data_IF_187677342893
#
_entry.id   IF_187677342893
#
_cell.length_a   1.000
_cell.length_b   1.000
_cell.length_c   1.000
_cell.angle_alpha   90.00
_cell.angle_beta   90.00
_cell.angle_gamma   90.00
#
_symmetry.space_group_name_H-M   'P 1'
#
loop_
_entity.id
_entity.type
_entity.pdbx_description
1 polymer ?
#
# COMPACT_ATOMS: atom_id res chain seq x y z
N UNK A 1 13.05 -23.13 32.77
CA UNK A 1 11.61 -22.98 32.56
C UNK A 1 10.54 -22.19 33.61
N UNK A 2 10.01 -21.14 33.79
CA UNK A 2 9.00 -20.50 34.85
C UNK A 2 7.27 -21.73 34.78
N UNK A 3 7.79 -22.32 36.41
CA UNK A 3 6.26 -22.77 36.79
C UNK A 3 5.39 -22.05 37.38
N UNK A 4 5.45 -21.19 37.51
CA UNK A 4 4.19 -19.98 38.46
C UNK A 4 3.03 -19.82 36.93
N UNK A 5 2.00 -19.88 37.21
CA UNK A 5 0.78 -19.54 36.47
C UNK A 5 0.86 -17.84 36.01
N UNK A 6 0.58 -17.62 34.82
CA UNK A 6 0.41 -16.36 33.86
C UNK A 6 -0.91 -15.62 33.93
N UNK A 7 -0.84 -14.31 33.89
CA UNK A 7 -2.12 -13.84 34.25
C UNK A 7 -1.99 -12.56 33.49
N UNK A 8 -2.46 -12.56 31.92
CA UNK A 8 -1.81 -11.42 31.22
C UNK A 8 -3.25 -10.79 30.94
N UNK A 9 -2.92 -9.51 31.62
CA UNK A 9 -4.22 -8.58 30.98
C UNK A 9 -4.14 -7.32 29.94
N UNK A 10 -4.97 -7.07 29.41
CA UNK A 10 -4.54 -6.37 27.68
C UNK A 10 -6.41 -5.51 27.95
N UNK A 11 -5.94 -4.25 27.08
CA UNK A 11 -7.46 -3.75 26.45
C UNK A 11 -7.29 -4.15 24.90
N UNK A 12 -6.55 -4.65 24.81
CA UNK A 12 -7.01 -5.09 22.75
C UNK A 12 -7.40 -6.20 22.92
N UNK A 13 -8.81 -6.35 22.82
CA UNK A 13 -9.34 -7.24 22.35
C UNK A 13 -9.02 -7.87 20.88
N UNK A 14 -8.74 -7.07 20.06
CA UNK A 14 -7.98 -8.20 19.12
C UNK A 14 -6.64 -8.53 18.99
N UNK A 15 -5.81 -8.57 20.10
CA UNK A 15 -4.78 -9.30 20.60
C UNK A 15 -5.26 -10.90 21.15
N UNK A 16 -5.85 -10.09 22.06
CA UNK A 16 -6.65 -11.31 22.54
C UNK A 16 -7.55 -12.56 22.26
N UNK A 17 -8.31 -11.96 21.16
CA UNK A 17 -9.22 -13.06 20.41
C UNK A 17 -8.24 -13.59 18.81
N UNK A 18 -6.86 -12.48 18.86
CA UNK A 18 -5.98 -13.70 17.66
C UNK A 18 -5.03 -14.96 18.06
N UNK A 19 -4.76 -14.72 19.69
CA UNK A 19 -4.24 -15.49 20.47
C UNK A 19 -5.05 -16.70 21.32
N UNK A 20 -6.80 -16.47 21.29
CA UNK A 20 -7.79 -17.45 21.95
C UNK A 20 -8.58 -17.56 21.15
N UNK A 21 -9.61 -17.42 20.91
CA UNK A 21 -10.62 -17.58 19.83
C UNK A 21 -10.58 -18.08 18.56
N UNK A 22 -9.48 -16.85 17.82
CA UNK A 22 -9.65 -17.00 16.40
C UNK A 22 -7.80 -18.00 16.12
N UNK A 23 -7.43 -18.16 17.35
CA UNK A 23 -5.91 -18.91 16.81
C UNK A 23 -6.15 -20.14 15.98
N UNK A 24 -7.14 -21.17 15.94
CA UNK A 24 -6.99 -22.49 15.58
C UNK A 24 -7.57 -21.85 14.16
N UNK A 25 -8.78 -21.12 13.69
CA UNK A 25 -9.08 -20.50 12.36
C UNK A 25 -7.63 -19.66 11.46
N UNK A 26 -6.99 -19.10 12.53
CA UNK A 26 -5.91 -18.59 11.53
C UNK A 26 -4.70 -19.37 11.23
N UNK A 27 -4.15 -20.29 11.98
CA UNK A 27 -3.64 -21.45 11.51
C UNK A 27 -3.88 -22.67 10.73
N UNK A 28 -5.07 -22.67 10.62
CA UNK A 28 -5.59 -23.59 9.77
C UNK A 28 -5.35 -22.66 8.58
N UNK A 29 -5.59 -21.45 8.17
CA UNK A 29 -5.86 -21.01 6.89
C UNK A 29 -4.05 -20.42 6.50
N UNK A 30 -3.06 -20.98 7.52
CA UNK A 30 -1.83 -20.33 7.80
C UNK A 30 -1.36 -19.40 7.75
N UNK A 31 -2.02 -18.04 8.07
CA UNK A 31 -2.16 -16.76 8.59
C UNK A 31 -2.47 -15.88 7.45
N UNK A 32 -2.61 -16.34 5.98
CA UNK A 32 -2.99 -16.05 4.75
C UNK A 32 -3.71 -14.82 4.79
N UNK A 33 -3.00 -13.42 4.25
CA UNK A 33 -3.58 -12.24 4.46
C UNK A 33 -3.67 -11.59 5.49
N UNK A 34 -3.40 -12.40 6.61
CA UNK A 34 -3.49 -11.25 8.41
C UNK A 34 -2.34 -10.58 7.96
N UNK A 35 -2.20 -9.46 8.51
CA UNK A 35 -1.26 -8.83 9.17
C UNK A 35 -0.32 -9.24 10.57
N UNK A 36 0.83 -8.39 10.32
CA UNK A 36 1.35 -8.77 12.07
C UNK A 36 1.38 -10.24 12.10
N UNK A 37 1.47 -11.01 11.51
CA UNK A 37 1.72 -13.11 11.35
C UNK A 37 3.09 -13.10 12.27
N UNK A 38 4.38 -12.40 11.56
CA UNK A 38 5.58 -12.83 12.14
C UNK A 38 5.49 -12.65 13.79
N UNK A 39 4.97 -11.59 14.47
CA UNK A 39 4.11 -11.06 16.12
C UNK A 39 3.49 -12.43 16.29
N UNK A 40 2.49 -12.79 15.55
CA UNK A 40 1.57 -13.35 16.06
C UNK A 40 2.41 -14.97 16.51
N UNK A 41 2.46 -15.56 15.52
CA UNK A 41 3.60 -16.61 15.49
C UNK A 41 4.72 -16.45 16.58
N UNK A 42 5.24 -15.98 17.14
CA UNK A 42 6.27 -15.42 18.03
C UNK A 42 5.55 -15.82 19.33
N UNK A 43 4.65 -14.84 19.06
CA UNK A 43 3.59 -15.06 20.48
C UNK A 43 3.17 -16.58 20.81
N UNK A 44 2.51 -17.26 19.80
CA UNK A 44 1.61 -18.35 19.97
C UNK A 44 2.85 -19.02 20.36
N UNK A 45 4.25 -19.41 19.43
CA UNK A 45 5.03 -20.57 19.89
C UNK A 45 5.67 -20.01 21.59
N UNK A 46 5.67 -18.72 22.13
CA UNK A 46 6.07 -18.87 23.01
C UNK A 46 4.89 -19.42 24.20
N UNK A 47 3.43 -19.10 23.79
CA UNK A 47 2.72 -19.71 25.13
C UNK A 47 2.81 -20.95 24.86
N UNK A 48 2.87 -21.84 23.71
CA UNK A 48 3.16 -23.17 23.77
C UNK A 48 4.40 -23.60 23.96
N UNK A 49 5.33 -22.87 24.05
CA UNK A 49 6.60 -23.72 25.23
C UNK A 49 6.54 -23.44 26.46
N UNK A 50 5.08 -22.84 26.92
CA UNK A 50 5.06 -22.44 28.82
C UNK A 50 4.50 -23.49 28.85
N UNK A 51 4.83 -24.33 29.95
CA UNK A 51 4.61 -25.74 30.95
C UNK A 51 3.08 -25.20 31.63
N UNK A 52 3.53 -23.68 32.33
CA UNK A 52 2.19 -23.77 33.09
C UNK A 52 0.95 -22.66 32.59
N UNK A 53 0.19 -22.31 32.91
CA UNK A 53 -1.35 -22.00 32.61
C UNK A 53 -0.76 -20.91 32.36
N UNK A 54 -1.30 -19.96 31.37
CA UNK A 54 -1.49 -18.63 30.75
C UNK A 54 -2.73 -18.21 30.93
N UNK A 55 -3.57 -17.67 31.79
CA UNK A 55 -4.90 -16.83 31.94
C UNK A 55 -4.52 -15.55 30.75
N UNK A 56 -5.75 -15.25 29.94
CA UNK A 56 -5.72 -13.61 29.65
C UNK A 56 -6.62 -13.32 30.12
N UNK A 57 -7.25 -11.77 30.97
CA UNK A 57 -8.00 -10.99 31.11
C UNK A 57 -8.20 -9.48 30.21
N UNK A 58 -9.15 -9.76 29.45
CA UNK A 58 -9.62 -8.54 28.94
C UNK A 58 -10.09 -7.17 29.91
N UNK A 59 -9.76 -6.03 30.28
CA UNK A 59 -9.23 -5.06 30.83
C UNK A 59 -9.48 -3.90 30.11
N UNK A 60 -10.75 -2.81 30.57
CA UNK A 60 -11.47 -1.69 29.82
C UNK A 60 -10.40 -0.71 29.73
N UNK A 61 -10.10 -0.34 28.05
CA UNK A 61 -9.00 0.78 28.43
C UNK A 61 -9.56 1.99 29.04
N UNK A 62 -8.36 3.13 29.42
CA UNK A 62 -8.70 4.29 30.42
C UNK A 62 -9.80 4.38 31.03
N UNK A 63 -9.36 3.15 32.14
CA UNK A 63 -10.81 2.99 33.08
C UNK A 63 -10.00 2.51 34.67
N UNK A 64 -8.89 3.47 34.66
CA UNK A 64 -8.19 2.84 36.30
C UNK A 64 -7.55 2.47 36.74
N UNK A 65 -6.98 1.60 35.51
CA UNK A 65 -6.39 0.30 36.04
C UNK A 65 -5.01 0.57 36.21
N UNK A 66 -4.38 0.70 37.16
CA UNK A 66 -3.15 0.88 37.47
C UNK A 66 -1.74 0.33 36.64
N UNK A 67 -2.01 -0.59 36.20
CA UNK A 67 -0.86 -1.79 35.80
C UNK A 67 -1.49 -1.33 34.26
N UNK A 68 -2.64 -1.36 33.75
CA UNK A 68 -3.07 -1.17 31.90
C UNK A 68 -2.27 0.57 31.33
N UNK A 69 -2.73 1.59 32.72
CA UNK A 69 -2.30 2.56 32.56
C UNK A 69 -1.06 2.86 32.63
N UNK A 70 -0.54 1.97 33.48
CA UNK A 70 1.13 2.13 33.28
C UNK A 70 2.06 1.55 31.95
N UNK A 71 1.16 0.37 31.38
CA UNK A 71 1.86 -0.07 30.21
C UNK A 71 0.90 0.54 28.81
N UNK A 72 -0.10 1.69 28.94
CA UNK A 72 -0.32 2.53 28.24
C UNK A 72 0.82 3.78 28.03
N UNK A 73 0.99 4.12 28.84
CA UNK A 73 2.35 5.49 29.41
C UNK A 73 3.52 4.86 28.73
N UNK A 74 3.97 3.30 28.75
CA UNK A 74 5.12 2.92 28.82
C UNK A 74 5.24 2.66 26.92
N UNK A 75 4.36 2.29 26.64
CA UNK A 75 3.76 2.13 25.46
C UNK A 75 4.30 3.62 24.27
N UNK A 76 3.39 4.84 24.99
CA UNK A 76 3.52 6.42 24.46
C UNK A 76 5.11 6.72 24.47
N UNK A 77 5.65 6.40 25.40
CA UNK A 77 7.10 6.31 25.78
C UNK A 77 7.98 5.59 24.46
N UNK A 78 7.29 4.79 24.44
CA UNK A 78 8.11 3.47 23.25
C UNK A 78 8.00 4.72 21.82
N UNK A 79 6.55 5.02 21.46
CA UNK A 79 6.22 5.40 20.11
C UNK A 79 7.44 6.58 19.97
N UNK A 80 7.35 7.66 20.98
CA UNK A 80 8.58 8.82 20.79
C UNK A 80 10.16 8.16 20.72
N UNK A 81 10.37 6.92 20.92
CA UNK A 81 11.98 6.93 20.58
C UNK A 81 12.28 6.87 19.05
N UNK A 82 13.25 7.30 18.90
CA UNK A 82 14.19 7.68 18.26
C UNK A 82 14.49 6.93 17.06
N UNK A 83 14.51 5.31 17.38
CA UNK A 83 15.10 3.91 16.90
C UNK A 83 13.98 3.29 17.46
N UNK A 84 13.33 2.25 16.90
CA UNK A 84 12.83 1.30 17.12
C UNK A 84 13.35 -0.03 17.73
N UNK A 85 12.79 -0.66 18.92
CA UNK A 85 13.29 -1.92 19.78
C UNK A 85 13.37 -3.06 18.61
N UNK A 86 14.44 -3.65 18.70
CA UNK A 86 14.20 -4.96 18.12
C UNK A 86 13.47 -6.34 18.94
N UNK A 87 12.81 -6.48 18.04
CA UNK A 87 11.96 -7.95 18.38
C UNK A 87 11.89 -8.81 17.86
N UNK A 88 12.38 -9.90 18.12
CA UNK A 88 12.77 -11.56 17.90
C UNK A 88 11.62 -12.01 17.79
N UNK A 89 10.83 -12.30 16.40
CA UNK A 89 9.69 -12.72 15.70
C UNK A 89 9.96 -13.97 15.28
N UNK A 90 11.04 -14.65 15.60
CA UNK A 90 11.26 -16.05 15.11
C UNK A 90 10.86 -16.97 15.78
N UNK A 91 9.80 -17.82 15.56
CA UNK A 91 9.53 -19.34 16.01
C UNK A 91 10.45 -20.28 16.10
N UNK A 92 10.27 -21.12 16.84
CA UNK A 92 10.87 -22.33 17.12
C UNK A 92 10.78 -23.04 16.08
N UNK A 93 11.57 -24.33 15.17
CA UNK A 93 11.10 -24.80 14.30
C UNK A 93 10.03 -25.87 14.27
N UNK A 94 10.12 -26.38 16.29
CA UNK A 94 8.98 -26.99 16.39
C UNK A 94 7.80 -26.73 16.31
N UNK A 95 7.53 -25.67 16.55
CA UNK A 95 6.50 -24.75 16.56
C UNK A 95 5.92 -23.92 15.66
N UNK A 96 6.94 -24.23 14.15
CA UNK A 96 6.61 -23.14 13.49
C UNK A 96 5.70 -23.65 12.28
N UNK A 97 4.08 -22.97 12.40
CA UNK A 97 3.45 -23.49 11.22
C UNK A 97 4.04 -23.04 9.65
N UNK A 98 3.84 -24.94 8.99
CA UNK A 98 4.20 -24.35 7.63
C UNK A 98 3.81 -24.27 6.32
N UNK A 99 2.44 -23.98 6.94
CA UNK A 99 1.34 -23.46 5.92
C UNK A 99 0.04 -23.68 6.32
N UNK A 100 -0.80 -23.27 5.48
CA UNK A 100 -2.51 -23.56 5.37
C UNK A 100 -3.03 -24.73 5.26
N UNK A 101 -3.77 -25.22 6.09
CA UNK A 101 -4.28 -26.35 5.90
C UNK A 101 -5.25 -26.90 4.12
N UNK A 102 -4.97 -27.77 3.55
CA UNK A 102 -5.87 -28.18 2.24
C UNK A 102 -7.53 -27.89 2.21
N UNK A 103 -7.29 -28.46 3.11
CA UNK A 103 -9.26 -28.48 3.40
C UNK A 103 -9.88 -26.87 4.19
N UNK A 104 -8.66 -26.45 4.32
CA UNK A 104 -9.31 -24.48 4.86
C UNK A 104 -8.77 -23.67 3.50
N UNK A 105 -8.08 -24.18 2.43
CA UNK A 105 -7.67 -23.32 1.75
C UNK A 105 -8.78 -23.05 0.47
N UNK A 106 -8.98 -22.12 0.24
CA UNK A 106 -10.02 -21.18 -1.04
C UNK A 106 -8.94 -21.07 -2.14
N UNK A 107 -9.45 -20.80 -3.60
CA UNK A 107 -8.35 -20.51 -4.86
C UNK A 107 -8.09 -19.39 -4.59
N UNK A 108 -8.81 -18.26 -3.51
CA UNK A 108 -8.25 -17.02 -3.55
C UNK A 108 -7.15 -16.56 -2.73
N UNK A 109 -7.50 -17.77 -1.57
CA UNK A 109 -6.04 -17.74 -0.51
C UNK A 109 -4.99 -17.90 -1.22
N UNK A 110 -5.36 -19.24 -1.66
CA UNK A 110 -3.85 -19.73 -2.58
C UNK A 110 -3.62 -18.97 -3.52
N UNK A 111 -4.09 -18.28 -4.61
CA UNK A 111 -4.16 -17.13 -5.31
C UNK A 111 -2.81 -15.98 -4.69
N UNK A 112 -4.07 -15.37 -3.25
CA UNK A 112 -3.23 -14.52 -2.49
C UNK A 112 -1.67 -14.53 -2.16
N UNK A 113 -1.48 -15.81 -1.69
CA UNK A 113 -0.61 -16.85 -0.84
C UNK A 113 0.79 -16.48 -2.21
N UNK A 114 0.66 -17.20 -3.18
CA UNK A 114 1.25 -17.39 -4.54
C UNK A 114 1.54 -15.45 -5.13
N UNK A 115 0.90 -15.11 -5.22
CA UNK A 115 1.15 -13.60 -5.43
C UNK A 115 2.20 -12.58 -4.26
N UNK A 116 1.82 -12.80 -3.11
CA UNK A 116 2.76 -12.27 -1.81
C UNK A 116 4.57 -12.99 -2.27
N UNK A 117 4.07 -14.36 -2.11
CA UNK A 117 5.66 -14.97 -3.16
C UNK A 117 6.68 -14.94 -3.48
N UNK A 118 5.54 -14.27 -5.03
CA UNK A 118 6.01 -13.67 -6.42
C UNK A 118 6.51 -12.26 -6.05
N UNK A 119 5.64 -11.29 -5.38
CA UNK A 119 6.27 -10.05 -5.13
C UNK A 119 7.32 -9.90 -3.98
N UNK A 120 7.07 -10.86 -3.19
CA UNK A 120 8.44 -10.50 -2.49
C UNK A 120 9.91 -10.83 -2.96
N UNK A 121 9.67 -11.75 -4.10
CA UNK A 121 11.07 -11.90 -5.01
C UNK A 121 10.93 -10.60 -6.37
N UNK A 122 10.08 -10.36 -6.58
CA UNK A 122 10.33 -8.78 -7.80
C UNK A 122 10.35 -8.01 -6.95
N UNK A 123 11.83 -7.13 -8.25
CA UNK A 123 12.08 -5.80 -7.54
C UNK A 123 11.50 -4.85 -7.53
N UNK A 124 11.70 -3.80 -7.26
CA UNK A 124 10.84 -2.44 -7.52
C UNK A 124 11.10 -1.95 -9.04
N UNK A 125 10.67 -1.58 -9.44
CA UNK A 125 10.48 -1.28 -11.08
C UNK A 125 10.70 0.40 -10.78
N UNK A 126 12.13 0.76 -11.09
CA UNK A 126 12.91 2.19 -10.56
C UNK A 126 11.69 3.01 -11.06
N UNK A 127 11.53 3.00 -12.43
CA UNK A 127 10.35 4.19 -13.09
C UNK A 127 9.10 4.14 -12.14
N UNK A 128 8.47 2.85 -11.94
CA UNK A 128 6.99 2.94 -11.37
C UNK A 128 7.62 3.50 -9.65
N UNK A 129 8.56 3.83 -9.46
CA UNK A 129 9.13 4.37 -7.93
C UNK A 129 9.25 5.89 -8.09
N UNK A 130 9.48 6.56 -8.84
CA UNK A 130 9.80 7.34 -9.31
C UNK A 130 8.81 8.05 -9.89
N UNK A 131 7.70 7.45 -10.34
CA UNK A 131 6.90 8.10 -10.54
C UNK A 131 5.88 8.18 -9.57
N UNK A 132 5.83 7.46 -8.59
CA UNK A 132 5.20 7.52 -7.18
C UNK A 132 5.49 8.52 -6.14
N UNK A 133 7.01 8.57 -6.21
CA UNK A 133 7.80 9.84 -5.73
C UNK A 133 6.74 10.75 -6.01
N UNK A 134 6.69 11.43 -7.43
CA UNK A 134 6.36 12.33 -8.05
C UNK A 134 5.13 12.36 -7.93
N UNK A 135 4.14 11.72 -7.88
CA UNK A 135 2.64 11.79 -6.81
C UNK A 135 2.37 11.98 -5.38
N UNK A 136 3.44 11.69 -5.00
CA UNK A 136 3.40 11.84 -3.38
C UNK A 136 3.81 13.18 -3.00
N UNK A 137 5.07 13.82 -3.73
CA UNK A 137 5.40 14.63 -3.30
C UNK A 137 4.60 15.97 -4.23
N UNK A 138 3.87 15.92 -5.60
CA UNK A 138 2.67 16.58 -6.00
C UNK A 138 1.38 16.76 -5.29
N UNK A 139 0.74 15.43 -4.76
CA UNK A 139 -0.80 16.03 -3.60
C UNK A 139 -0.03 16.20 -2.23
N UNK A 140 1.53 16.04 -1.71
CA UNK A 140 1.66 16.75 -0.63
C UNK A 140 1.93 18.73 -0.80
N UNK A 141 2.67 18.53 -1.66
CA UNK A 141 2.73 20.45 -2.59
C UNK A 141 1.62 21.08 -2.71
N UNK A 142 0.00 20.47 -3.24
CA UNK A 142 -0.88 20.63 -3.68
C UNK A 142 -1.92 20.38 -2.60
N UNK A 143 -2.12 19.82 -1.76
CA UNK A 143 -3.20 19.48 -0.74
C UNK A 143 -2.72 19.48 0.43
N UNK A 144 -0.98 19.55 1.14
CA UNK A 144 -0.40 19.58 2.74
C UNK A 144 -1.25 18.09 2.87
N UNK A 145 -1.19 16.91 2.32
CA UNK A 145 -1.62 15.57 2.62
C UNK A 145 -0.48 14.64 2.02
N UNK A 146 -0.10 13.97 2.98
CA UNK A 146 0.55 12.22 2.98
C UNK A 146 -0.13 11.60 2.77
N UNK A 147 0.40 10.99 1.24
CA UNK A 147 -0.51 9.51 0.39
C UNK A 147 0.60 8.76 0.28
N UNK A 148 -0.22 7.57 0.72
CA UNK A 148 1.15 5.83 1.00
C UNK A 148 0.81 5.55 -0.97
N UNK A 149 1.82 4.99 -1.25
CA UNK A 149 1.49 4.13 -2.74
C UNK A 149 0.12 3.19 -2.35
N UNK A 150 0.17 2.44 -1.17
CA UNK A 150 -0.95 1.60 -1.55
C UNK A 150 -2.76 2.71 -1.20
N UNK A 151 -2.37 4.16 -0.91
CA UNK A 151 -3.76 4.57 -1.37
C UNK A 151 -3.83 5.00 -2.04
N UNK A 152 -2.54 5.39 -3.23
CA UNK A 152 -2.53 5.95 -4.72
C UNK A 152 -2.98 4.62 -5.38
N UNK A 153 -2.62 3.27 -5.18
CA UNK A 153 -3.13 2.11 -6.66
C UNK A 153 -4.58 1.75 -5.99
N UNK A 154 -4.93 2.17 -4.57
CA UNK A 154 -6.17 1.60 -3.96
C UNK A 154 -7.60 2.87 -4.73
N UNK A 155 -6.79 4.23 -4.57
CA UNK A 155 -7.92 5.00 -5.13
C UNK A 155 -8.05 5.34 -6.73
N UNK A 156 -7.34 4.17 -7.23
CA UNK A 156 -7.55 3.99 -8.89
C UNK A 156 -8.60 2.87 -9.17
N UNK A 157 -9.56 2.59 -8.42
CA UNK A 157 -9.98 1.32 -7.71
C UNK A 157 -11.37 2.23 -6.93
N UNK A 158 -11.40 2.48 -6.83
CA UNK A 158 -12.91 3.85 -6.06
C UNK A 158 -13.62 4.12 -7.04
N UNK A 159 -14.97 2.84 -6.90
CA UNK A 159 -16.12 3.10 -7.50
C UNK A 159 -16.64 4.49 -7.96
N UNK A 160 -16.28 5.14 -6.72
CA UNK A 160 -17.26 6.71 -6.37
C UNK A 160 -16.32 7.27 -7.38
N UNK A 161 -15.41 7.04 -8.04
CA UNK A 161 -14.66 8.78 -8.46
C UNK A 161 -14.43 8.39 -9.94
N UNK A 162 -15.22 7.27 -10.64
CA UNK A 162 -15.06 6.27 -11.64
C UNK A 162 -16.75 5.71 -12.23
N UNK A 163 -17.25 7.25 -11.69
CA UNK A 163 -19.35 6.53 -12.48
C UNK A 163 -19.89 6.72 -13.46
N UNK A 164 -20.69 6.02 -13.91
CA UNK A 164 -21.99 6.11 -15.16
C UNK A 164 -21.28 5.22 -16.52
N UNK A 165 -20.56 4.78 -17.03
CA UNK A 165 -20.31 4.58 -17.76
C UNK A 165 -19.00 3.09 -17.94
N UNK A 166 -19.30 1.74 -17.85
CA UNK A 166 -18.29 0.55 -17.08
C UNK A 166 -16.92 1.15 -17.81
N UNK A 167 -17.39 1.19 -19.49
CA UNK A 167 -16.24 1.24 -20.55
C UNK A 167 -15.15 2.35 -20.22
N UNK A 168 -15.84 3.51 -19.68
CA UNK A 168 -15.17 4.77 -19.61
C UNK A 168 -14.31 4.58 -18.03
N UNK A 169 -14.80 4.01 -17.33
CA UNK A 169 -13.93 3.67 -15.91
C UNK A 169 -12.89 2.87 -15.98
N UNK A 170 -13.71 1.70 -16.92
CA UNK A 170 -11.99 0.93 -17.28
C UNK A 170 -11.00 1.27 -17.87
N UNK A 171 -11.36 2.44 -18.65
CA UNK A 171 -10.22 3.49 -20.10
C UNK A 171 -9.14 4.11 -19.00
N UNK A 172 -10.55 4.78 -17.73
CA UNK A 172 -9.64 6.22 -16.83
C UNK A 172 -8.47 5.51 -15.97
N UNK A 173 -9.24 4.34 -15.60
CA UNK A 173 -8.17 3.79 -14.71
C UNK A 173 -7.12 3.08 -15.23
N UNK A 174 -7.47 2.06 -16.56
CA UNK A 174 -6.05 2.08 -17.04
C UNK A 174 -5.16 2.63 -17.48
N UNK A 175 -5.50 3.90 -17.83
CA UNK A 175 -5.08 5.04 -18.38
C UNK A 175 -3.96 5.58 -17.55
N UNK A 176 -4.86 5.78 -16.16
CA UNK A 176 -3.96 6.74 -14.81
C UNK A 176 -2.90 5.28 -14.40
N UNK A 177 -3.52 4.00 -14.52
CA UNK A 177 -2.59 2.93 -13.83
C UNK A 177 -1.14 2.85 -14.95
N UNK A 178 -1.55 2.87 -16.51
CA UNK A 178 -0.39 2.46 -17.18
C UNK A 178 0.24 3.75 -17.20
N UNK A 179 0.04 5.12 -16.90
CA UNK A 179 0.58 6.59 -16.70
C UNK A 179 1.84 5.97 -15.71
N UNK A 180 1.79 5.94 -14.41
CA UNK A 180 2.25 5.75 -13.85
C UNK A 180 3.19 4.75 -13.39
N UNK A 181 2.94 3.94 -14.15
CA UNK A 181 3.49 2.21 -14.64
C UNK A 181 4.91 2.84 -15.96
N UNK A 182 5.03 3.51 -16.28
CA UNK A 182 5.11 3.66 -17.67
C UNK A 182 4.74 2.77 -18.85
N UNK A 183 3.67 2.24 -18.87
CA UNK A 183 2.92 1.20 -19.64
C UNK A 183 2.77 1.23 -21.27
N UNK A 184 2.94 2.78 -21.12
CA UNK A 184 2.70 3.15 -22.91
C UNK A 184 4.13 2.69 -23.47
N UNK A 185 3.57 2.66 -24.97
CA UNK A 185 4.85 2.79 -25.93
C UNK A 185 5.53 3.98 -25.97
N UNK A 186 6.29 5.03 -25.48
CA UNK A 186 6.63 6.11 -25.33
C UNK A 186 8.04 6.13 -24.80
N UNK A 187 8.28 7.64 -25.25
CA UNK A 187 9.86 7.90 -25.14
C UNK A 187 10.97 6.40 -25.31
N UNK A 188 11.43 6.74 -24.15
CA UNK A 188 12.52 5.27 -23.80
C UNK A 188 12.04 4.19 -24.34
N UNK A 189 11.08 3.45 -24.40
CA UNK A 189 10.45 2.51 -25.16
C UNK A 189 10.90 2.25 -26.59
N UNK A 190 10.80 3.39 -27.33
CA UNK A 190 11.65 3.64 -28.48
C UNK A 190 12.67 3.17 -29.05
N UNK A 191 13.76 3.49 -27.49
CA UNK A 191 15.39 3.24 -27.93
C UNK A 191 16.08 2.22 -27.85
N UNK A 192 15.33 1.40 -27.21
CA UNK A 192 15.35 -0.23 -27.67
C UNK A 192 16.15 -0.64 -28.68
N UNK A 193 17.31 -1.61 -28.43
CA UNK A 193 17.79 -2.02 -29.37
C UNK A 193 17.37 -2.44 -30.70
N UNK A 194 16.04 -3.55 -30.27
CA UNK A 194 15.19 -4.06 -31.47
C UNK A 194 14.54 -3.48 -32.07
N UNK A 195 14.53 -2.08 -31.76
CA UNK A 195 13.75 -1.03 -32.56
C UNK A 195 14.32 -0.91 -33.85
N UNK A 196 13.53 -0.20 -35.22
CA UNK A 196 14.00 0.34 -36.41
C UNK A 196 14.60 1.74 -36.05
N UNK A 197 15.25 2.52 -36.73
CA UNK A 197 15.83 3.77 -36.83
C UNK A 197 14.28 4.44 -36.82
N UNK A 198 13.53 4.19 -37.53
CA UNK A 198 12.15 5.12 -38.28
C UNK A 198 11.26 5.04 -36.49
N UNK A 199 11.33 3.61 -35.77
CA UNK A 199 10.55 3.69 -34.21
C UNK A 199 11.30 4.47 -33.54
N UNK A 200 12.59 4.55 -33.52
CA UNK A 200 13.44 5.11 -32.76
C UNK A 200 12.86 6.62 -32.87
N UNK A 201 12.84 7.13 -34.02
CA UNK A 201 12.56 8.43 -33.72
C UNK A 201 11.70 8.96 -33.18
N UNK A 202 10.41 8.28 -32.93
CA UNK A 202 8.65 8.14 -32.14
C UNK A 202 9.45 8.55 -30.78
N UNK A 203 10.66 8.18 -30.28
CA UNK A 203 10.77 8.73 -28.31
C UNK A 203 11.05 10.02 -28.66
N UNK A 204 11.18 11.13 -29.16
CA UNK A 204 11.33 12.56 -29.15
C UNK A 204 10.63 12.99 -30.35
N UNK A 205 10.12 13.91 -28.63
CA UNK A 205 8.22 15.01 -29.54
C UNK A 205 9.17 15.85 -30.59
N UNK A 206 8.26 15.61 -31.62
CA UNK A 206 8.22 16.67 -32.78
C UNK A 206 8.60 18.03 -32.71
N UNK A 207 7.68 18.60 -31.89
CA UNK A 207 7.82 19.71 -31.65
C UNK A 207 8.61 20.74 -30.91
N UNK A 208 9.37 19.86 -29.71
CA UNK A 208 9.94 20.74 -28.46
C UNK A 208 11.51 19.73 -28.75
N UNK A 209 11.71 18.67 -29.31
CA UNK A 209 12.92 17.90 -29.09
C UNK A 209 12.70 16.80 -27.84
N UNK A 210 12.22 17.28 -27.09
CA UNK A 210 12.19 16.35 -25.20
C UNK A 210 12.21 15.34 -25.53
N UNK A 211 12.15 14.04 -24.68
CA UNK A 211 12.08 13.01 -24.86
C UNK A 211 10.00 13.12 -24.69
N UNK A 212 9.83 11.74 -24.64
CA UNK A 212 8.21 11.80 -24.71
C UNK A 212 8.10 10.48 -23.60
N UNK A 213 7.54 11.37 -22.18
CA UNK A 213 7.18 10.87 -21.44
C UNK A 213 5.66 11.24 -21.27
N UNK A 214 5.09 10.66 -20.48
CA UNK A 214 3.32 10.81 -20.20
C UNK A 214 3.65 12.16 -19.34
N UNK A 215 4.22 12.75 -18.59
CA UNK A 215 4.43 14.10 -17.93
C UNK A 215 4.68 14.85 -18.95
N UNK A 216 5.53 15.02 -19.89
CA UNK A 216 5.36 15.45 -20.88
C UNK A 216 4.93 16.27 -21.82
N UNK A 217 3.84 14.71 -22.39
CA UNK A 217 2.68 14.74 -22.85
C UNK A 217 1.34 15.60 -22.46
N UNK A 218 1.28 15.52 -21.25
CA UNK A 218 0.11 15.61 -20.35
C UNK A 218 0.67 17.43 -19.84
N UNK A 219 1.37 17.92 -19.17
CA UNK A 219 1.88 18.59 -18.72
C UNK A 219 2.88 19.69 -19.29
N UNK A 220 3.75 19.32 -19.88
CA UNK A 220 4.82 20.19 -19.79
C UNK A 220 5.34 20.56 -21.14
N UNK A 221 4.78 19.64 -22.05
CA UNK A 221 4.58 20.00 -23.63
C UNK A 221 4.41 21.26 -24.04
N UNK A 222 4.87 22.38 -25.07
CA UNK A 222 4.56 23.21 -25.99
C UNK A 222 3.72 23.06 -27.28
N UNK A 223 3.05 21.75 -27.31
CA UNK A 223 2.57 22.05 -28.24
C UNK A 223 1.03 22.13 -28.31
N UNK A 224 0.22 22.75 -28.80
CA UNK A 224 -0.78 23.87 -28.74
C UNK A 224 -1.75 23.00 -28.57
N UNK A 225 -2.05 21.65 -29.01
CA UNK A 225 -3.44 20.79 -28.45
C UNK A 225 -3.45 20.59 -26.79
N UNK A 226 -2.37 20.54 -26.40
CA UNK A 226 -2.09 20.63 -25.09
C UNK A 226 -2.68 21.58 -24.06
N UNK A 227 -2.05 22.69 -24.12
CA UNK A 227 -2.48 24.26 -23.93
C UNK A 227 -3.69 24.28 -24.15
N UNK A 228 -4.10 24.01 -25.13
CA UNK A 228 -5.71 24.31 -25.56
C UNK A 228 -6.58 23.47 -24.72
N UNK A 229 -6.63 21.90 -24.45
CA UNK A 229 -7.56 21.21 -23.53
C UNK A 229 -7.30 21.51 -22.06
N UNK A 230 -6.12 22.05 -21.48
CA UNK A 230 -6.32 22.60 -20.26
C UNK A 230 -6.47 24.23 -20.19
N UNK A 231 -6.64 24.98 -21.10
CA UNK A 231 -7.43 26.33 -21.26
C UNK A 231 -8.65 25.74 -21.14
N UNK A 232 -9.35 25.23 -21.93
CA UNK A 232 -10.19 24.61 -21.49
C UNK A 232 -11.13 23.78 -20.27
N UNK A 233 -10.24 23.28 -19.94
CA UNK A 233 -10.32 22.80 -18.50
C UNK A 233 -10.54 23.56 -17.62
N UNK A 234 -9.59 24.73 -17.54
CA UNK A 234 -9.76 25.83 -16.57
C UNK A 234 -10.61 26.58 -16.66
N UNK A 235 -11.31 26.46 -17.56
CA UNK A 235 -12.43 27.74 -17.71
C UNK A 235 -13.44 27.06 -17.18
N UNK A 236 -14.09 25.55 -17.79
CA UNK A 236 -15.24 24.45 -16.87
C UNK A 236 -14.80 24.67 -15.25
N UNK A 237 -13.91 24.68 -15.32
CA UNK A 237 -13.20 24.04 -13.61
C UNK A 237 -13.71 25.53 -13.07
N UNK A 238 -13.49 26.80 -13.47
CA UNK A 238 -13.39 27.90 -12.57
C UNK A 238 -15.04 28.10 -12.71
N UNK A 239 -15.70 27.86 -13.63
CA UNK A 239 -16.93 27.80 -13.51
C UNK A 239 -17.73 27.17 -12.41
N UNK A 240 -17.04 26.51 -11.89
CA UNK A 240 -17.58 26.04 -10.82
C UNK A 240 -17.50 26.28 -8.86
N UNK A 241 -16.83 27.71 -9.08
CA UNK A 241 -16.40 28.53 -8.19
C UNK A 241 -15.14 27.69 -6.94
N UNK A 242 -14.44 26.42 -7.29
CA UNK A 242 -13.72 25.67 -6.85
C UNK A 242 -12.35 26.26 -7.11
N UNK A 243 -11.29 26.66 -6.40
CA UNK A 243 -9.62 26.67 -6.45
C UNK A 243 -9.11 25.99 -7.57
N UNK A 244 -8.42 26.62 -8.53
CA UNK A 244 -8.18 26.00 -9.63
C UNK A 244 -6.23 25.91 -8.84
N UNK A 245 -5.94 24.10 -10.01
CA UNK A 245 -5.15 23.78 -9.30
C UNK A 245 -4.24 23.57 -10.64
N UNK A 246 -2.60 24.15 -10.28
CA UNK A 246 -2.09 23.78 -11.85
C UNK A 246 -1.77 22.44 -12.06
N UNK A 247 -2.29 21.77 -13.39
CA UNK A 247 -2.34 20.24 -13.41
C UNK A 247 -0.99 19.45 -13.48
N UNK A 248 -0.36 18.78 -12.96
CA UNK A 248 0.54 18.45 -13.08
C UNK A 248 0.77 16.39 -12.85
N UNK A 249 1.70 15.69 -13.24
CA UNK A 249 1.81 14.17 -13.02
C UNK A 249 1.20 14.13 -11.57
N UNK A 250 1.55 15.00 -10.34
CA UNK A 250 0.98 14.58 -8.89
C UNK A 250 -0.09 14.69 -8.77
N UNK A 251 -0.41 16.06 -8.90
CA UNK A 251 -2.21 16.40 -9.06
C UNK A 251 -3.39 15.94 -9.77
N UNK A 252 -2.79 14.95 -10.56
CA UNK A 252 -3.87 14.63 -11.99
C UNK A 252 -3.55 13.44 -11.08
N UNK A 253 -2.23 12.26 -10.99
CA UNK A 253 -2.51 11.18 -10.88
C UNK A 253 -2.47 10.57 -9.66
N UNK A 254 -2.21 11.44 -8.42
CA UNK A 254 -2.58 11.39 -7.23
C UNK A 254 -4.18 12.16 -6.96
N UNK A 255 -4.83 12.70 -7.89
CA UNK A 255 -6.42 13.73 -7.67
C UNK A 255 -7.20 12.43 -6.62
N UNK A 256 -7.70 11.20 -6.78
CA UNK A 256 -8.28 10.19 -6.46
C UNK A 256 -7.89 10.17 -4.82
N UNK A 257 -7.00 10.21 -4.53
CA UNK A 257 -5.95 9.65 -3.14
C UNK A 257 -6.62 10.57 -1.78
N UNK A 258 -7.52 11.82 -2.23
CA UNK A 258 -7.79 12.48 -1.36
C UNK A 258 -9.56 12.27 -1.25
#
# INVERSE_FOLDING_TARGET
ESTTGLTQETDSKLVLQTVTTRLRKNEDIGCIGKSNVGFTKAVVATLRRRKALVKFKWVKGHSGHPRNEGADRLAGLGALKSAPDQVDVQAPDDLRISGAKLQAMTQRMAYTAIMARKAAKLPPRPKTVHDLDTVRAGVEHACQAQVTDRAIWTSLTKKTLFTREARVETTTRRFLWMSIHEGYMIGNYWQRESMSDEMKSRAVCSVCGETETMTHKLFECVAEGQQTAWTMFKKLWTSTGLPWWEPNGGTVFGAACL
#
